data_IF_095695275538
#
_entry.id   IF_095695275538
#
_cell.length_a   1.000
_cell.length_b   1.000
_cell.length_c   1.000
_cell.angle_alpha   90.00
_cell.angle_beta   90.00
_cell.angle_gamma   90.00
#
_symmetry.space_group_name_H-M   'P 1'
#
loop_
_entity.id
_entity.type
_entity.pdbx_description
1 polymer ?
#
# COMPACT_ATOMS: atom_id res chain seq x y z
N UNK A 1 23.41 -14.54 13.62
CA UNK A 1 22.67 -13.33 12.96
C UNK A 1 21.75 -13.32 12.55
N UNK A 2 21.45 -12.08 12.49
CA UNK A 2 19.92 -11.10 13.12
C UNK A 2 19.32 -11.62 11.62
N UNK A 3 18.19 -12.48 11.39
CA UNK A 3 17.07 -11.66 10.35
C UNK A 3 16.78 -10.67 10.89
N UNK A 4 17.20 -9.92 10.06
CA UNK A 4 16.16 -8.29 9.71
C UNK A 4 14.99 -8.71 8.64
N UNK A 5 14.14 -8.52 9.53
CA UNK A 5 12.40 -8.34 8.87
C UNK A 5 12.15 -7.57 8.18
N UNK A 6 11.80 -6.93 6.86
CA UNK A 6 11.49 -6.22 6.20
C UNK A 6 10.02 -6.32 6.25
N UNK A 7 9.83 -4.60 7.18
CA UNK A 7 8.44 -4.62 7.20
C UNK A 7 7.46 -4.08 6.27
N UNK A 8 7.21 -4.64 5.40
CA UNK A 8 6.59 -4.09 4.23
C UNK A 8 4.59 -3.86 4.43
N UNK A 9 4.52 -2.67 5.13
CA UNK A 9 3.03 -2.61 4.87
C UNK A 9 1.92 -3.24 3.59
N UNK A 10 1.82 -4.46 3.93
CA UNK A 10 0.49 -5.10 2.83
C UNK A 10 -0.68 -5.03 3.18
N UNK A 11 -2.12 -4.95 1.81
CA UNK A 11 -3.29 -4.63 2.53
C UNK A 11 -3.65 -6.00 1.76
N UNK A 12 -4.75 -6.40 2.68
CA UNK A 12 -5.36 -7.80 2.08
C UNK A 12 -6.86 -6.80 2.57
N UNK A 13 -7.68 -7.36 1.57
CA UNK A 13 -9.35 -7.06 1.98
C UNK A 13 -9.71 -7.43 0.87
N UNK A 14 -11.36 -7.26 0.72
CA UNK A 14 -12.70 -7.75 0.13
C UNK A 14 -13.24 -6.35 -0.50
N UNK A 15 -13.66 -6.30 -1.81
CA UNK A 15 -14.40 -5.04 -2.57
C UNK A 15 -15.61 -6.01 -3.08
N UNK A 16 -16.26 -5.49 -3.33
CA UNK A 16 -17.55 -5.79 -4.34
C UNK A 16 -17.57 -7.25 -4.67
N UNK A 17 -17.41 -8.57 -3.93
CA UNK A 17 -17.38 -9.48 -4.26
C UNK A 17 -15.65 -10.03 -5.26
N UNK A 18 -14.80 -9.28 -4.53
CA UNK A 18 -13.79 -9.27 -5.53
C UNK A 18 -12.21 -9.20 -4.31
N UNK A 19 -11.48 -10.17 -4.26
CA UNK A 19 -10.66 -10.34 -2.91
C UNK A 19 -9.12 -9.25 -3.60
N UNK A 20 -8.83 -8.55 -2.61
CA UNK A 20 -7.57 -7.61 -3.27
C UNK A 20 -6.09 -7.94 -2.25
N UNK A 21 -5.35 -7.97 -2.83
CA UNK A 21 -3.79 -7.73 -1.98
C UNK A 21 -3.14 -6.70 -2.73
N UNK A 22 -2.48 -6.03 -1.96
CA UNK A 22 -1.45 -4.58 -2.23
C UNK A 22 -0.02 -4.21 -1.30
N UNK A 23 0.55 -4.10 -2.35
CA UNK A 23 1.67 -4.32 -1.77
C UNK A 23 2.66 -2.62 -1.94
N UNK A 24 3.45 -2.06 -1.62
CA UNK A 24 4.66 -1.03 -1.96
C UNK A 24 5.81 -1.84 -2.61
N UNK A 25 6.28 -1.48 -3.90
CA UNK A 25 7.27 -2.22 -4.61
C UNK A 25 8.69 -1.78 -4.15
N UNK A 26 9.25 -2.59 -3.37
CA UNK A 26 10.76 -2.33 -2.60
C UNK A 26 11.64 -1.98 -3.74
N UNK A 27 11.63 -2.22 -5.02
CA UNK A 27 12.91 -1.33 -5.68
C UNK A 27 12.27 -0.44 -6.80
N UNK A 28 10.92 0.21 -6.95
CA UNK A 28 10.11 0.76 -7.83
C UNK A 28 9.40 2.00 -7.18
N UNK A 29 9.53 3.06 -7.69
CA UNK A 29 8.58 3.59 -6.84
C UNK A 29 6.76 3.63 -6.85
N UNK A 30 6.60 2.59 -7.09
CA UNK A 30 5.08 2.06 -7.19
C UNK A 30 4.46 1.01 -6.30
N UNK A 31 3.25 1.28 -6.18
CA UNK A 31 1.98 0.52 -5.41
C UNK A 31 1.01 -0.44 -6.47
N UNK A 32 1.34 -1.79 -5.82
CA UNK A 32 0.48 -2.41 -6.72
C UNK A 32 -0.69 -3.00 -6.21
N UNK A 33 -1.53 -2.87 -6.62
CA UNK A 33 -2.97 -3.59 -6.38
C UNK A 33 -3.45 -4.98 -7.23
N UNK A 34 -3.47 -6.06 -6.77
CA UNK A 34 -3.35 -7.58 -7.16
C UNK A 34 -5.07 -7.67 -6.63
N UNK A 35 -5.52 -8.35 -7.91
CA UNK A 35 -6.66 -8.72 -7.61
C UNK A 35 -6.96 -10.15 -8.05
N UNK A 36 -7.84 -11.26 -7.24
CA UNK A 36 -7.73 -12.56 -7.23
C UNK A 36 -8.54 -12.91 -8.06
N UNK A 37 -8.53 -13.84 -9.22
CA UNK A 37 -9.62 -14.26 -10.34
C UNK A 37 -10.72 -14.69 -9.95
N UNK A 38 -11.76 -14.78 -10.38
CA UNK A 38 -13.09 -15.53 -10.09
C UNK A 38 -13.03 -16.83 -9.89
N UNK A 39 -12.31 -17.13 -10.39
CA UNK A 39 -11.81 -18.82 -10.30
C UNK A 39 -10.88 -19.20 -9.35
N UNK A 40 -10.13 -18.09 -8.80
CA UNK A 40 -9.23 -18.32 -7.61
C UNK A 40 -7.90 -19.15 -8.05
N UNK A 41 -7.81 -18.81 -9.58
CA UNK A 41 -6.42 -19.90 -9.94
C UNK A 41 -5.36 -18.93 -9.60
N UNK A 42 -5.42 -17.38 -9.70
CA UNK A 42 -4.03 -16.57 -9.40
C UNK A 42 -4.42 -15.47 -9.58
N UNK A 43 -3.84 -14.76 -9.27
CA UNK A 43 -3.52 -13.33 -8.90
C UNK A 43 -3.14 -12.31 -10.11
N UNK A 44 -3.80 -11.57 -10.70
CA UNK A 44 -3.41 -10.32 -11.47
C UNK A 44 -3.27 -8.89 -10.83
N UNK A 45 -2.44 -8.41 -11.77
CA UNK A 45 -2.16 -6.44 -11.46
C UNK A 45 -3.28 -5.99 -12.12
N UNK A 46 -4.29 -5.00 -11.10
CA UNK A 46 -5.54 -4.74 -11.62
C UNK A 46 -5.18 -3.38 -11.49
N UNK A 47 -4.38 -2.45 -10.65
CA UNK A 47 -3.68 -1.33 -10.65
C UNK A 47 -2.28 -1.39 -9.87
N UNK A 48 -1.73 -0.14 -11.06
CA UNK A 48 -0.34 0.03 -10.32
C UNK A 48 -0.29 1.52 -10.56
N UNK A 49 0.05 1.96 -8.74
CA UNK A 49 -0.19 3.35 -8.85
C UNK A 49 1.02 3.81 -8.69
N UNK A 50 1.65 5.07 -9.36
CA UNK A 50 3.13 5.25 -9.19
C UNK A 50 2.94 6.54 -7.93
N UNK A 51 4.18 6.38 -6.85
CA UNK A 51 4.28 6.86 -5.76
C UNK A 51 4.82 8.21 -5.84
N UNK A 52 5.59 8.70 -7.54
CA UNK A 52 6.27 9.42 -7.64
C UNK A 52 5.76 10.53 -7.47
N UNK A 53 4.20 11.44 -7.82
CA UNK A 53 3.84 12.44 -7.80
C UNK A 53 3.09 12.88 -6.37
N UNK A 54 2.67 11.27 -5.73
CA UNK A 54 2.65 11.79 -4.32
C UNK A 54 3.52 12.03 -3.61
N UNK A 55 4.57 11.38 -3.97
CA UNK A 55 6.47 12.16 -2.96
C UNK A 55 6.27 13.55 -2.92
N UNK A 56 6.08 13.87 -4.09
CA UNK A 56 6.34 15.46 -4.53
C UNK A 56 5.49 15.99 -3.69
N UNK A 57 4.58 16.05 -3.64
CA UNK A 57 3.51 16.46 -2.84
C UNK A 57 3.54 16.19 -1.26
N UNK A 58 3.92 14.68 -0.56
CA UNK A 58 4.19 14.66 0.53
C UNK A 58 5.29 13.95 0.70
N UNK A 59 6.67 14.81 0.66
CA UNK A 59 7.66 14.08 0.94
C UNK A 59 7.79 13.60 2.24
N UNK A 60 7.54 13.72 3.22
CA UNK A 60 7.11 12.54 4.53
C UNK A 60 7.77 10.78 4.27
N UNK A 61 7.26 10.17 3.07
CA UNK A 61 6.92 9.62 2.54
C UNK A 61 8.26 8.86 2.60
N UNK A 62 9.74 9.38 2.17
CA UNK A 62 10.87 9.20 1.61
C UNK A 62 11.42 8.99 2.97
N UNK A 63 11.44 9.12 3.81
CA UNK A 63 12.17 8.75 4.78
C UNK A 63 13.29 7.62 4.57
N UNK A 64 14.24 8.17 4.89
CA UNK A 64 15.95 7.26 5.35
C UNK A 64 15.88 5.90 5.05
N UNK A 65 15.64 5.21 3.75
CA UNK A 65 16.83 4.02 3.91
C UNK A 65 17.61 4.32 4.04
N UNK A 66 18.11 4.06 5.55
CA UNK A 66 19.91 4.51 5.73
C UNK A 66 20.81 3.43 5.28
N UNK A 67 20.38 2.31 4.32
CA UNK A 67 20.99 1.14 3.80
C UNK A 67 20.36 0.84 1.97
N UNK A 68 20.69 1.06 1.64
CA UNK A 68 20.10 0.92 -0.05
C UNK A 68 18.21 1.13 -0.26
N UNK A 69 18.46 2.08 -1.29
CA UNK A 69 17.37 3.05 -2.18
C UNK A 69 16.14 3.56 -1.66
N UNK A 70 15.73 4.40 -2.42
CA UNK A 70 14.22 5.24 -1.91
C UNK A 70 13.27 4.39 -1.44
N UNK A 71 13.39 3.58 -0.20
CA UNK A 71 11.79 3.37 0.15
C UNK A 71 10.67 3.87 0.48
N UNK A 72 9.80 4.07 0.25
CA UNK A 72 8.18 4.64 0.27
C UNK A 72 7.50 4.04 1.30
N UNK A 73 7.12 5.18 2.13
CA UNK A 73 6.69 4.49 3.73
C UNK A 73 5.01 4.79 3.10
N UNK A 74 4.30 4.00 2.81
CA UNK A 74 2.69 4.38 2.57
C UNK A 74 1.91 2.55 2.80
N UNK A 75 1.23 2.74 3.74
CA UNK A 75 -0.01 1.40 3.68
C UNK A 75 -1.51 1.70 3.13
N UNK A 76 -1.34 0.73 2.83
CA UNK A 76 -3.40 1.10 2.07
C UNK A 76 -4.52 0.61 3.28
N UNK A 77 -4.87 1.50 3.50
CA UNK A 77 -5.96 1.42 4.90
C UNK A 77 -7.48 0.86 4.25
N UNK A 78 -7.71 1.17 2.99
CA UNK A 78 -8.94 1.10 1.90
C UNK A 78 -8.85 0.90 1.25
N UNK A 79 -9.51 -0.05 0.43
CA UNK A 79 -9.66 -0.14 -0.98
C UNK A 79 -11.08 -0.12 -1.61
N UNK A 80 -12.02 0.91 -2.09
CA UNK A 80 -13.05 0.49 -2.29
C UNK A 80 -12.55 0.45 -4.04
N UNK A 81 -13.32 -0.83 -4.74
CA UNK A 81 -13.75 -1.34 -5.82
C UNK A 81 -14.85 -0.63 -6.31
N UNK A 82 -15.18 -0.31 -7.99
CA UNK A 82 -16.07 -0.38 -8.52
C UNK A 82 -16.02 -1.22 -9.67
N UNK A 83 -17.61 -2.23 -10.43
CA UNK A 83 -17.28 -2.75 -11.49
C UNK A 83 -16.95 -2.28 -12.51
N UNK A 84 -17.47 -0.85 -12.65
CA UNK A 84 -17.44 0.08 -13.49
C UNK A 84 -15.78 0.99 -13.65
N UNK A 85 -14.85 0.78 -14.66
CA UNK A 85 -13.57 1.48 -14.70
C UNK A 85 -13.40 2.67 -14.88
N UNK A 86 -14.57 3.06 -15.20
CA UNK A 86 -15.25 4.67 -15.09
C UNK A 86 -15.77 5.29 -14.30
N UNK A 87 -15.47 4.43 -12.67
CA UNK A 87 -16.47 5.53 -12.00
C UNK A 87 -15.81 5.02 -10.34
N UNK A 88 -14.82 6.10 -9.58
CA UNK A 88 -15.30 6.04 -8.34
C UNK A 88 -14.42 4.81 -7.41
N UNK A 89 -13.54 4.51 -8.00
CA UNK A 89 -12.71 3.40 -7.01
C UNK A 89 -11.35 4.29 -6.44
N UNK A 90 -11.31 4.06 -5.19
CA UNK A 90 -10.29 4.97 -4.45
C UNK A 90 -9.22 3.85 -3.89
N UNK A 91 -7.95 4.41 -3.07
CA UNK A 91 -7.45 3.61 -2.30
C UNK A 91 -7.53 5.18 -1.18
N UNK A 92 -7.57 4.79 0.27
CA UNK A 92 -7.15 5.18 1.30
C UNK A 92 -5.38 4.52 1.61
N UNK A 93 -5.09 5.36 1.29
CA UNK A 93 -3.27 5.82 1.78
C UNK A 93 -3.16 6.29 3.44
N UNK A 94 -2.50 5.53 4.09
CA UNK A 94 -2.02 5.94 5.38
C UNK A 94 -0.30 6.05 4.41
N UNK A 95 0.14 7.56 5.16
CA UNK A 95 1.50 8.26 5.33
C UNK A 95 1.77 8.69 6.71
N UNK A 96 2.91 8.78 6.92
CA UNK A 96 3.61 8.74 7.94
C UNK A 96 2.68 10.14 8.15
N UNK A 97 1.93 10.26 9.26
CA UNK A 97 1.09 11.95 9.91
C UNK A 97 -0.27 12.09 9.35
N UNK A 98 -0.20 11.38 7.90
CA UNK A 98 -1.27 11.81 7.38
C UNK A 98 -2.20 10.59 6.37
N UNK A 99 -3.47 10.62 6.55
CA UNK A 99 -4.38 9.95 5.58
C UNK A 99 -4.88 10.35 4.37
N UNK A 100 -4.56 10.35 3.26
CA UNK A 100 -4.79 10.66 1.96
C UNK A 100 -6.10 9.84 1.18
N UNK A 101 -6.93 10.31 0.57
CA UNK A 101 -7.60 9.35 -0.63
C UNK A 101 -6.91 9.27 -1.91
N UNK A 102 -6.70 8.48 -2.09
CA UNK A 102 -6.30 8.60 -4.23
C UNK A 102 -7.55 7.72 -4.77
N UNK A 103 -7.68 8.93 -5.93
CA UNK A 103 -8.58 8.18 -6.99
C UNK A 103 -7.98 6.99 -7.91
N UNK A 104 -8.10 6.40 -8.28
CA UNK A 104 -7.59 5.30 -9.03
C UNK A 104 -7.64 5.31 -10.70
N UNK A 105 -9.24 6.19 -11.33
CA UNK A 105 -9.20 6.56 -12.41
C UNK A 105 -8.53 8.21 -12.24
N UNK A 106 -8.77 9.06 -12.23
CA UNK A 106 -7.98 10.32 -12.45
C UNK A 106 -6.75 10.50 -11.76
N UNK A 107 -6.75 9.72 -11.04
CA UNK A 107 -5.09 9.62 -10.29
C UNK A 107 -4.89 10.92 -9.51
N UNK A 108 -5.66 11.66 -9.04
CA UNK A 108 -5.86 12.63 -8.29
C UNK A 108 -5.65 12.29 -6.68
N UNK A 109 -5.17 13.19 -5.87
CA UNK A 109 -5.34 12.94 -4.55
C UNK A 109 -5.53 13.71 -3.57
N UNK A 110 -6.05 13.70 -1.87
CA UNK A 110 -6.37 14.59 -1.17
C UNK A 110 -6.19 13.96 0.23
N UNK A 111 -5.96 15.14 0.96
CA UNK A 111 -5.51 14.63 2.16
C UNK A 111 -6.97 14.35 3.27
N UNK A 112 -7.30 13.53 3.48
CA UNK A 112 -8.42 13.29 4.45
C UNK A 112 -8.07 13.43 5.89
N UNK A 113 -7.16 13.78 6.54
CA UNK A 113 -6.87 13.32 7.85
C UNK A 113 -5.03 13.74 7.79
N UNK A 114 -4.94 14.94 9.10
CA UNK A 114 -3.21 15.29 8.90
C UNK A 114 -3.39 15.23 10.26
N UNK A 115 -2.68 14.26 11.27
CA UNK A 115 -2.60 14.28 12.44
C UNK A 115 -1.13 15.09 13.24
N UNK A 116 -0.78 15.70 12.42
CA UNK A 116 0.62 16.35 12.48
C UNK A 116 1.76 15.48 12.81
N UNK A 117 2.78 16.21 13.48
CA UNK A 117 4.35 15.62 13.64
C UNK A 117 3.91 14.23 14.77
N UNK A 118 3.02 14.98 15.78
CA UNK A 118 2.88 14.35 17.05
C UNK A 118 2.44 12.70 16.72
N UNK A 119 2.07 12.04 15.75
CA UNK A 119 1.73 10.96 15.16
C UNK A 119 2.73 10.26 14.69
N UNK A 120 3.66 11.09 14.10
CA UNK A 120 5.15 10.16 13.12
C UNK A 120 5.74 9.81 14.43
N UNK A 121 6.02 10.34 15.28
CA UNK A 121 7.01 9.16 16.07
C UNK A 121 6.64 8.38 16.98
N UNK A 122 4.67 8.06 17.23
CA UNK A 122 4.10 7.13 17.85
C UNK A 122 3.35 6.07 17.04
N UNK A 123 3.79 5.97 15.21
CA UNK A 123 2.92 5.18 14.41
C UNK A 123 3.85 4.60 13.63
N UNK A 124 5.41 5.20 13.55
CA UNK A 124 6.38 4.39 13.63
C UNK A 124 7.08 3.50 14.47
N UNK A 125 6.15 2.96 15.41
CA UNK A 125 6.19 2.18 16.32
C UNK A 125 4.65 0.88 16.29
N UNK A 126 4.09 1.47 15.49
CA UNK A 126 2.98 -0.02 15.19
C UNK A 126 3.12 -0.69 13.66
N UNK A 127 3.90 0.45 12.90
CA UNK A 127 4.39 -0.66 11.23
C UNK A 127 5.32 -1.61 12.12
N UNK A 128 5.33 -1.83 13.68
CA UNK A 128 6.18 -2.89 14.08
C UNK A 128 5.21 -4.17 14.26
N UNK A 129 3.94 -4.18 13.98
CA UNK A 129 2.97 -4.63 14.58
C UNK A 129 1.84 -5.36 13.63
N UNK A 130 1.44 -6.11 13.01
CA UNK A 130 0.82 -6.53 12.07
C UNK A 130 0.34 -6.20 10.86
N UNK A 131 0.46 -6.55 9.88
CA UNK A 131 -0.17 -7.71 9.48
C UNK A 131 0.48 -8.75 8.33
N UNK A 132 0.42 -9.76 9.21
CA UNK A 132 0.08 -11.41 7.96
C UNK A 132 1.87 -11.19 7.02
N UNK A 133 2.54 -12.01 7.79
CA UNK A 133 3.52 -12.59 6.80
C UNK A 133 3.14 -13.70 6.20
N UNK A 134 2.49 -13.91 5.12
CA UNK A 134 1.78 -15.15 4.37
C UNK A 134 2.84 -15.94 3.81
N UNK A 135 3.74 -16.70 5.16
CA UNK A 135 4.75 -18.01 4.29
C UNK A 135 3.45 -18.74 3.17
N UNK A 136 4.34 -18.54 1.98
CA UNK A 136 4.32 -19.33 1.04
C UNK A 136 4.57 -20.38 1.74
N UNK A 137 3.34 -21.82 1.74
CA UNK A 137 4.01 -23.34 1.49
C UNK A 137 5.37 -23.60 0.38
N UNK A 138 6.03 -24.59 0.66
CA UNK A 138 6.47 -24.89 -0.36
C UNK A 138 5.61 -25.86 -1.10
N UNK A 139 4.89 -25.97 -2.21
CA UNK A 139 4.62 -26.82 -2.52
C UNK A 139 5.28 -27.90 -2.75
N UNK A 140 5.42 -28.69 -2.74
CA UNK A 140 6.65 -30.31 -2.99
C UNK A 140 5.22 -30.75 -4.07
N UNK A 141 5.96 -31.17 -5.08
CA UNK A 141 5.71 -32.33 -6.13
C UNK A 141 5.49 -33.72 -5.17
#
# INVERSE_FOLDING_TARGET
MAIKEFHYSSYFGESQGHLHYAEVCPYDPSLNVYEMKSDYSGWFVKYQIDLVPISKAFPVMKERAYYSGESFNAAVALLVRTDNFKEDSFLVLELPGQIIHYNLVDRSFRVICNFGEDLQKRRLSLCYYSCGGLKAWPYNQ
#
